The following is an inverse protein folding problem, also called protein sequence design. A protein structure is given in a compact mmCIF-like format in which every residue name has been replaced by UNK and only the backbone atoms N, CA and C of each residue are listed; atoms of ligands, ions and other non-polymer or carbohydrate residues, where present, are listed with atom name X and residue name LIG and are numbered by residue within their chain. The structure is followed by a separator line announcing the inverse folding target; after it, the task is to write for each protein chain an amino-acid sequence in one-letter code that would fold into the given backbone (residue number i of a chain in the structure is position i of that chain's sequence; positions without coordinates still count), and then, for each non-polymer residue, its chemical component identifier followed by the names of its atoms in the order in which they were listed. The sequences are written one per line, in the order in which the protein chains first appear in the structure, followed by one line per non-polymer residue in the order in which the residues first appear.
data_IF_347280053196
#
_entry.id   IF_347280053196
#
_cell.length_a   1.000
_cell.length_b   1.000
_cell.length_c   1.000
_cell.angle_alpha   90.00
_cell.angle_beta   90.00
_cell.angle_gamma   90.00
#
_symmetry.space_group_name_H-M   'P 1'
#
loop_
_entity.id
_entity.type
_entity.pdbx_description
1 polymer ?
#
# COMPACT_ATOMS: atom_id res chain seq x y z
N UNK A 1 10.55 13.51 -24.64
CA UNK A 1 9.63 14.38 -23.94
C UNK A 1 8.35 14.30 -23.75
N UNK A 2 7.35 14.22 -24.42
CA UNK A 2 5.98 13.63 -24.64
C UNK A 2 5.37 12.39 -23.80
N UNK A 3 6.15 11.54 -24.27
CA UNK A 3 6.39 10.04 -24.02
C UNK A 3 5.96 10.09 -22.31
N UNK A 4 7.04 10.59 -21.71
CA UNK A 4 7.39 10.59 -20.58
C UNK A 4 6.27 11.22 -19.64
N UNK A 5 5.37 12.20 -19.66
CA UNK A 5 4.05 12.74 -19.38
C UNK A 5 3.25 11.66 -19.47
N UNK A 6 3.02 11.32 -20.73
CA UNK A 6 1.65 10.65 -21.06
C UNK A 6 1.79 9.24 -20.13
N UNK A 7 2.87 8.50 -19.94
CA UNK A 7 2.83 7.26 -18.71
C UNK A 7 2.99 7.99 -17.42
N UNK A 8 3.58 9.11 -17.02
CA UNK A 8 2.93 9.60 -16.08
C UNK A 8 1.57 9.60 -15.30
N UNK A 9 0.61 10.31 -16.47
CA UNK A 9 -0.69 10.37 -16.23
C UNK A 9 -1.20 9.44 -16.14
N UNK A 10 -1.20 8.17 -17.17
CA UNK A 10 -1.72 7.15 -16.86
C UNK A 10 -0.98 5.96 -15.91
N UNK A 11 -0.52 6.63 -15.38
CA UNK A 11 -0.32 5.81 -13.86
C UNK A 11 -0.99 6.29 -12.88
N UNK A 12 -1.12 7.57 -12.22
CA UNK A 12 -1.72 8.42 -11.64
C UNK A 12 -3.28 8.05 -11.77
N UNK A 13 -3.29 7.98 -12.98
CA UNK A 13 -5.12 7.35 -13.58
C UNK A 13 -5.85 6.10 -12.76
N UNK A 14 -4.09 4.68 -13.33
CA UNK A 14 -4.41 3.65 -12.93
C UNK A 14 -4.57 3.15 -11.22
N UNK A 15 -3.51 4.45 -10.76
CA UNK A 15 -3.83 4.74 -9.31
C UNK A 15 -4.77 4.88 -8.41
N UNK A 16 -5.60 6.00 -8.87
CA UNK A 16 -6.82 6.42 -9.17
C UNK A 16 -7.82 5.66 -9.14
N UNK A 17 -8.04 4.27 -10.28
CA UNK A 17 -8.62 3.34 -10.36
C UNK A 17 -8.40 2.30 -9.97
N UNK A 18 -7.39 1.98 -8.95
CA UNK A 18 -7.18 1.26 -8.16
C UNK A 18 -7.76 1.11 -6.53
N UNK A 19 -7.41 2.64 -6.28
CA UNK A 19 -7.94 2.96 -5.23
C UNK A 19 -9.31 3.15 -4.80
N UNK A 20 -10.01 3.64 -6.16
CA UNK A 20 -11.48 3.78 -6.55
C UNK A 20 -12.45 2.74 -6.51
N UNK A 21 -11.85 1.14 -7.15
CA UNK A 21 -12.27 -0.31 -6.75
C UNK A 21 -11.98 -0.67 -5.72
N UNK A 22 -10.94 -0.46 -4.78
CA UNK A 22 -11.02 -1.17 -3.62
C UNK A 22 -11.66 -0.35 -2.24
N UNK A 23 -12.25 1.04 -2.56
CA UNK A 23 -13.26 1.64 -1.79
C UNK A 23 -14.50 1.31 -2.47
N UNK A 24 -14.91 0.91 -3.66
CA UNK A 24 -15.83 0.62 -4.20
C UNK A 24 -16.36 -1.20 -3.73
N UNK A 25 -15.38 -1.80 -3.89
CA UNK A 25 -15.26 -3.45 -3.05
C UNK A 25 -15.47 -3.58 -1.76
N UNK A 26 -14.68 -2.29 -1.03
CA UNK A 26 -15.05 -2.09 0.26
C UNK A 26 -16.67 -1.42 1.01
N UNK A 27 -16.86 -0.67 0.13
CA UNK A 27 -18.37 0.08 0.31
C UNK A 27 -19.33 -1.22 -0.25
N UNK A 28 -19.43 -2.21 -1.09
CA UNK A 28 -20.03 -3.31 -1.13
C UNK A 28 -20.12 -4.24 -0.26
N UNK A 29 -19.05 -4.68 0.55
CA UNK A 29 -18.39 -5.28 1.46
C UNK A 29 -19.31 -5.00 2.34
N UNK A 30 -19.32 -3.73 3.42
CA UNK A 30 -20.09 -3.12 4.24
C UNK A 30 -21.62 -3.50 3.99
N UNK A 31 -22.18 -3.30 2.79
CA UNK A 31 -23.45 -3.44 2.73
C UNK A 31 -23.74 -4.98 2.21
N UNK A 32 -23.41 -5.33 1.76
CA UNK A 32 -23.37 -7.22 1.90
C UNK A 32 -23.00 -7.94 2.93
N UNK A 33 -21.74 -7.68 3.78
CA UNK A 33 -21.93 -8.49 5.25
C UNK A 33 -21.52 -7.47 6.27
N UNK A 34 -21.76 -6.66 6.37
CA UNK A 34 -22.23 -5.73 7.52
C UNK A 34 -20.63 -4.84 7.91
N UNK A 35 -21.06 -5.00 9.41
CA UNK A 35 -19.60 -4.56 9.62
C UNK A 35 -19.11 -4.97 10.33
N UNK A 36 -17.50 -5.71 9.63
CA UNK A 36 -16.72 -6.50 10.25
C UNK A 36 -15.61 -5.96 10.58
N UNK A 37 -14.22 -7.15 11.41
CA UNK A 37 -13.39 -6.38 11.53
C UNK A 37 -12.45 -6.42 10.45
N UNK A 38 -12.57 -7.51 9.41
CA UNK A 38 -11.77 -7.30 7.91
C UNK A 38 -11.97 -6.13 7.44
N UNK A 39 -13.22 -5.13 7.42
CA UNK A 39 -13.55 -4.28 6.56
C UNK A 39 -12.91 -2.99 7.43
N UNK A 40 -13.39 -3.26 9.04
CA UNK A 40 -12.37 -2.04 9.55
C UNK A 40 -10.97 -2.12 9.50
N UNK A 41 -10.51 -3.35 9.50
CA UNK A 41 -8.92 -3.06 9.38
C UNK A 41 -8.19 -2.75 7.88
N UNK A 42 -9.17 -3.14 6.97
CA UNK A 42 -8.70 -2.69 5.43
C UNK A 42 -8.70 -0.91 5.43
N UNK A 43 -9.72 -0.35 5.99
CA UNK A 43 -9.63 1.15 5.91
C UNK A 43 -8.67 2.00 7.04
N UNK A 44 -8.76 1.83 8.34
CA UNK A 44 -7.56 1.95 9.07
C UNK A 44 -6.08 1.77 8.69
N UNK A 45 -5.68 0.61 8.31
CA UNK A 45 -4.50 0.13 7.51
C UNK A 45 -4.26 1.44 6.32
N UNK A 46 -4.99 1.17 5.54
CA UNK A 46 -5.03 2.13 4.35
C UNK A 46 -4.31 3.99 4.96
N UNK A 47 -5.37 4.27 5.44
CA UNK A 47 -5.15 5.64 6.57
C UNK A 47 -4.12 5.92 6.93
N UNK A 48 -3.98 4.87 7.40
CA UNK A 48 -2.52 4.87 8.23
C UNK A 48 -1.38 4.81 7.96
N UNK A 49 -1.26 3.66 6.29
CA UNK A 49 -0.47 3.93 5.83
C UNK A 49 0.18 5.44 4.98
N UNK A 50 -0.96 5.92 4.76
CA UNK A 50 -1.22 7.14 4.14
C UNK A 50 -0.41 8.67 4.58
N UNK A 51 -0.68 8.76 6.30
CA UNK A 51 -1.23 9.31 6.69
C UNK A 51 0.92 9.50 7.50
N UNK A 52 1.49 7.78 7.88
CA UNK A 52 2.65 7.99 7.77
C UNK A 52 3.37 7.92 7.04
N UNK A 53 3.65 7.45 5.93
CA UNK A 53 3.89 7.59 4.54
C UNK A 53 3.96 9.45 4.42
N UNK A 54 3.28 9.92 4.39
CA UNK A 54 3.36 11.78 4.39
C UNK A 54 4.07 12.08 5.18
N UNK A 55 4.02 12.00 6.91
CA UNK A 55 4.78 12.34 7.54
C UNK A 55 6.51 11.76 7.66
N UNK A 56 6.46 10.76 6.75
CA UNK A 56 8.02 10.39 6.66
C UNK A 56 8.73 11.66 5.28
N UNK A 57 7.83 11.20 3.90
CA UNK A 57 8.05 12.00 3.22
C UNK A 57 8.66 13.60 3.23
N UNK A 58 7.45 14.09 4.14
CA UNK A 58 7.45 15.64 4.27
C UNK A 58 7.97 16.10 5.76
N UNK A 59 8.14 15.15 6.26
CA UNK A 59 9.23 15.75 7.48
C UNK A 59 10.54 15.69 8.17
N UNK A 60 10.84 14.00 7.28
CA UNK A 60 12.17 13.33 8.00
C UNK A 60 12.93 13.77 6.49
N UNK A 61 14.06 13.73 6.78
CA UNK A 61 15.63 14.10 6.02
C UNK A 61 15.90 12.29 5.74
N UNK A 62 15.24 11.50 5.76
CA UNK A 62 15.64 10.12 5.69
C UNK A 62 16.12 9.31 4.72
N UNK A 63 17.11 9.04 4.32
CA UNK A 63 17.66 8.21 3.38
C UNK A 63 16.48 7.46 2.31
N UNK A 64 16.64 7.61 1.01
CA UNK A 64 15.99 6.94 -0.01
C UNK A 64 15.69 5.43 0.57
N UNK A 65 17.08 4.28 0.83
CA UNK A 65 17.12 3.15 1.51
C UNK A 65 16.31 3.31 2.45
N UNK A 66 16.72 4.38 3.80
CA UNK A 66 15.62 3.73 5.04
C UNK A 66 14.44 3.93 4.38
N UNK A 67 13.60 5.06 3.70
CA UNK A 67 12.21 5.38 3.34
C UNK A 67 11.71 3.87 2.86
N UNK A 68 12.64 3.29 2.70
CA UNK A 68 11.78 1.82 1.47
C UNK A 68 11.92 0.51 2.27
N UNK A 69 13.02 0.43 3.62
CA UNK A 69 12.78 -0.35 4.77
C UNK A 69 11.52 0.46 5.31
N UNK A 70 11.39 1.32 5.77
CA UNK A 70 9.70 1.42 6.74
C UNK A 70 8.98 0.83 5.33
N UNK A 71 8.68 1.58 4.20
CA UNK A 71 7.46 0.77 3.51
C UNK A 71 7.81 -0.59 3.36
N UNK A 72 8.17 -1.02 3.74
CA UNK A 72 8.36 -2.52 3.39
C UNK A 72 8.41 -3.23 4.60
N UNK A 73 8.87 -2.67 5.75
CA UNK A 73 8.59 -3.53 7.17
C UNK A 73 6.92 -3.26 7.22
N UNK A 74 6.58 -1.79 7.48
CA UNK A 74 5.33 -1.76 6.69
C UNK A 74 4.10 -2.87 6.27
N UNK A 75 4.05 -3.11 4.93
CA UNK A 75 3.83 -3.85 4.32
C UNK A 75 4.04 -5.13 4.91
N UNK A 76 5.40 -5.94 5.20
CA UNK A 76 5.30 -7.04 5.60
C UNK A 76 4.59 -7.17 6.64
N UNK A 77 4.60 -6.52 7.81
CA UNK A 77 3.67 -6.39 9.39
C UNK A 77 2.36 -6.51 9.11
N UNK A 78 1.95 -5.62 8.17
CA UNK A 78 0.43 -5.68 8.30
C UNK A 78 0.11 -6.94 7.25
N UNK A 79 0.85 -7.17 6.27
CA UNK A 79 0.35 -8.25 5.02
C UNK A 79 0.23 -9.59 5.71
N UNK A 80 1.24 -10.03 6.42
CA UNK A 80 1.53 -10.64 7.72
C UNK A 80 0.33 -10.98 8.53
N UNK A 81 -0.21 -9.91 9.68
CA UNK A 81 -0.97 -10.17 10.02
C UNK A 81 -2.55 -9.92 9.66
N UNK A 82 -2.36 -8.82 8.48
CA UNK A 82 -3.82 -9.66 7.72
C UNK A 82 -4.29 -11.18 7.35
N UNK A 83 -3.34 -11.82 7.11
CA UNK A 83 -3.31 -12.81 6.51
C UNK A 83 -3.50 -14.17 7.29
N UNK A 84 -2.67 -14.05 8.38
CA UNK A 84 -2.66 -15.04 9.79
C UNK A 84 -3.87 -14.64 10.80
N UNK A 85 -3.97 -13.40 10.91
CA UNK A 85 -5.12 -13.19 12.01
C UNK A 85 -6.37 -13.02 11.39
N UNK A 86 -6.45 -12.29 10.31
CA UNK A 86 -8.01 -11.84 10.21
C UNK A 86 -8.34 -13.46 8.67
N UNK A 87 -7.68 -13.78 8.08
CA UNK A 87 -8.32 -14.61 6.98
C UNK A 87 -7.42 -15.95 7.24
N UNK A 88 -7.29 -16.48 9.10
CA UNK A 88 -6.76 -16.96 9.80
C UNK A 88 -6.03 -18.10 8.63
N UNK A 89 -5.22 -18.03 7.49
CA UNK A 89 -4.10 -18.96 7.23
C UNK A 89 -3.12 -19.72 8.18
N UNK A 90 -2.80 -20.27 7.52
CA UNK A 90 -1.70 -21.16 8.26
C UNK A 90 -0.34 -20.86 7.77
N UNK A 91 0.59 -20.52 9.58
CA UNK A 91 1.86 -19.64 8.79
C UNK A 91 2.75 -20.83 8.50
N UNK A 92 2.95 -20.94 7.28
CA UNK A 92 3.86 -21.70 6.02
C UNK A 92 5.14 -20.92 5.39
N UNK A 93 6.36 -21.61 5.34
CA UNK A 93 7.25 -20.46 5.36
C UNK A 93 7.35 -20.47 3.46
N UNK A 94 6.32 -21.49 2.64
CA UNK A 94 6.05 -20.84 1.60
C UNK A 94 5.09 -19.83 1.28
N UNK A 95 4.05 -19.30 2.19
CA UNK A 95 3.09 -17.74 2.65
C UNK A 95 4.03 -16.95 2.92
N UNK A 96 5.06 -17.26 4.20
CA UNK A 96 5.52 -15.78 4.36
C UNK A 96 6.88 -15.25 3.35
N UNK A 97 7.12 -16.69 2.30
CA UNK A 97 8.12 -16.24 1.53
C UNK A 97 7.13 -15.23 0.34
N UNK A 98 6.03 -15.94 0.18
CA UNK A 98 4.83 -14.31 -0.61
C UNK A 98 4.92 -13.58 0.12
N UNK A 99 4.52 -13.26 1.38
CA UNK A 99 4.50 -12.15 1.75
C UNK A 99 5.34 -11.34 1.86
N UNK A 100 7.42 -11.79 1.99
CA UNK A 100 8.42 -11.41 2.04
C UNK A 100 8.25 -10.24 0.66
N UNK A 101 8.09 -11.19 -0.47
CA UNK A 101 8.40 -11.34 -1.64
C UNK A 101 7.54 -9.48 -2.24
N UNK A 102 5.92 -10.07 -1.94
CA UNK A 102 4.99 -8.97 -2.28
C UNK A 102 5.66 -7.31 -1.05
N UNK A 103 5.78 -7.66 -0.28
CA UNK A 103 6.39 -6.39 1.07
C UNK A 103 7.26 -5.60 -0.08
N UNK A 104 8.27 -6.18 -0.55
CA UNK A 104 9.30 -6.16 -1.02
C UNK A 104 8.64 -5.50 -2.54
N UNK A 105 7.82 -6.28 -3.49
CA UNK A 105 7.34 -5.41 -4.59
C UNK A 105 7.24 -4.54 -4.32
N UNK A 106 5.96 -4.30 -3.21
CA UNK A 106 4.97 -2.99 -2.92
C UNK A 106 6.30 -1.70 -2.55
N UNK A 107 6.69 -2.10 -1.47
CA UNK A 107 7.93 -0.78 -1.24
C UNK A 107 8.36 -0.40 -2.35
N UNK A 108 9.20 -1.38 -3.55
CA UNK A 108 9.40 -0.59 -4.65
C UNK A 108 8.64 0.57 -5.41
N UNK A 109 7.11 0.03 -5.31
CA UNK A 109 6.58 0.48 -6.29
C UNK A 109 5.74 1.65 -5.95
N UNK A 110 5.77 1.86 -4.18
CA UNK A 110 5.26 2.82 -3.74
C UNK A 110 6.32 4.36 -3.52
N UNK A 111 7.70 3.69 -2.75
CA UNK A 111 9.09 4.36 -3.68
C UNK A 111 9.13 5.16 -4.92
N UNK A 112 8.60 4.78 -5.91
CA UNK A 112 8.82 4.80 -7.30
C UNK A 112 7.36 6.34 -7.58
N UNK A 113 6.00 6.07 -6.53
CA UNK A 113 5.47 6.36 -6.99
C UNK A 113 5.35 8.21 -6.13
N UNK A 114 6.30 7.89 -4.92
CA UNK A 114 6.31 8.94 -4.09
C UNK A 114 7.72 10.02 -4.79
N UNK A 115 8.66 9.51 -5.26
CA UNK A 115 9.65 10.27 -6.08
C UNK A 115 9.04 11.08 -7.21
N UNK A 116 8.02 10.08 -7.94
CA UNK A 116 7.21 10.91 -9.32
C UNK A 116 6.48 11.88 -8.75
N UNK A 117 5.43 11.74 -7.67
CA UNK A 117 5.22 12.89 -6.76
C UNK A 117 6.17 14.17 -6.46
N UNK A 118 7.06 13.91 -6.03
CA UNK A 118 7.82 15.08 -5.93
C UNK A 118 8.68 15.84 -7.19
N UNK A 119 8.56 15.14 -8.05
CA UNK A 119 9.65 15.77 -9.04
C UNK A 119 8.41 16.29 -9.64
N UNK A 120 6.57 17.03 -9.20
CA UNK A 120 6.06 17.49 -10.12
C UNK A 120 5.93 19.16 -9.05
N UNK A 121 6.58 19.00 -7.97
CA UNK A 121 7.04 20.67 -7.67
C UNK A 121 8.01 21.10 -8.28
#
# INVERSE_FOLDING_TARGET
MLKKLKTIDNLLLALIIAIGSLLFNWGRDIYSNGWSLETFFNIANILLFLLTSYSIESKTRLSTTTRGLFYFSYFFIVGTFASVVISKNPINGQMLFIYLFLSFIGSLIWQFICKKLKTKK
#
